data_IF_737570455524
#
_entry.id   IF_737570455524
#
_cell.length_a   1.000
_cell.length_b   1.000
_cell.length_c   1.000
_cell.angle_alpha   90.00
_cell.angle_beta   90.00
_cell.angle_gamma   90.00
#
_symmetry.space_group_name_H-M   'P 1'
#
loop_
_entity.id
_entity.type
_entity.pdbx_description
1 polymer ?
#
# COMPACT_ATOMS: atom_id res chain seq x y z
N UNK A 1 -24.92 4.34 -8.07
CA UNK A 1 -25.38 4.91 -10.23
C UNK A 1 -24.10 5.95 -10.14
N UNK A 2 -23.63 5.30 -11.56
CA UNK A 2 -22.65 6.56 -11.51
C UNK A 2 -22.84 7.56 -12.43
N UNK A 3 -22.44 8.84 -11.91
CA UNK A 3 -22.13 9.98 -12.55
C UNK A 3 -21.28 10.01 -13.32
N UNK A 4 -21.29 10.71 -14.80
CA UNK A 4 -20.65 10.95 -15.71
C UNK A 4 -21.13 12.37 -15.66
N UNK A 5 -20.41 13.59 -15.92
CA UNK A 5 -20.82 15.04 -16.18
C UNK A 5 -20.58 14.90 -18.04
N UNK A 6 -20.15 14.21 -18.57
CA UNK A 6 -19.75 14.29 -19.88
C UNK A 6 -18.42 14.66 -20.35
N UNK A 7 -17.79 15.49 -19.72
CA UNK A 7 -16.59 16.13 -19.47
C UNK A 7 -15.37 15.01 -19.56
N UNK A 8 -15.02 14.28 -20.23
CA UNK A 8 -13.65 13.24 -20.18
C UNK A 8 -12.06 14.21 -20.38
N UNK A 9 -12.33 15.54 -20.21
CA UNK A 9 -11.15 16.24 -19.79
C UNK A 9 -10.26 15.92 -19.24
N UNK A 10 -8.53 15.82 -18.93
CA UNK A 10 -7.66 15.58 -17.78
C UNK A 10 -8.06 16.92 -16.95
N UNK A 11 -8.47 18.27 -16.84
CA UNK A 11 -9.19 19.02 -16.34
C UNK A 11 -10.46 18.95 -15.73
N UNK A 12 -11.35 17.68 -16.60
CA UNK A 12 -12.45 16.93 -15.40
C UNK A 12 -11.87 15.96 -14.14
N UNK A 13 -10.96 15.34 -14.81
CA UNK A 13 -9.78 14.22 -14.32
C UNK A 13 -9.55 15.06 -12.87
N UNK A 14 -9.31 16.17 -12.92
CA UNK A 14 -8.34 16.61 -11.88
C UNK A 14 -9.40 17.35 -10.56
N UNK A 15 -10.50 17.55 -11.29
CA UNK A 15 -11.39 18.24 -10.46
C UNK A 15 -12.23 17.28 -9.74
N UNK A 16 -12.59 16.16 -10.32
CA UNK A 16 -13.20 15.05 -9.52
C UNK A 16 -12.19 14.70 -8.42
N UNK A 17 -11.14 14.52 -8.83
CA UNK A 17 -10.02 13.63 -7.83
C UNK A 17 -9.73 14.54 -6.70
N UNK A 18 -9.75 16.29 -6.87
CA UNK A 18 -10.19 17.40 -6.08
C UNK A 18 -11.19 17.36 -5.12
N UNK A 19 -12.28 17.17 -6.06
CA UNK A 19 -13.49 17.09 -4.83
C UNK A 19 -14.05 15.82 -4.01
N UNK A 20 -13.65 14.68 -4.86
CA UNK A 20 -13.38 13.44 -3.89
C UNK A 20 -12.61 13.73 -2.64
N UNK A 21 -11.57 14.33 -2.32
CA UNK A 21 -10.62 14.81 -1.41
C UNK A 21 -11.36 15.42 -0.56
N UNK A 22 -11.66 16.51 -0.89
CA UNK A 22 -12.64 17.64 -0.03
C UNK A 22 -13.66 16.77 0.91
N UNK A 23 -14.70 16.44 0.06
CA UNK A 23 -15.75 15.45 0.22
C UNK A 23 -15.50 14.81 1.54
N UNK A 24 -14.01 13.60 1.14
CA UNK A 24 -14.07 13.01 2.49
C UNK A 24 -13.26 13.43 3.49
N UNK A 25 -12.05 14.80 3.22
CA UNK A 25 -11.52 15.61 4.30
C UNK A 25 -12.86 15.90 5.43
N UNK A 26 -13.67 16.79 4.56
CA UNK A 26 -14.90 17.31 5.11
C UNK A 26 -15.67 16.78 6.23
N UNK A 27 -16.07 15.54 5.53
CA UNK A 27 -16.78 14.05 5.68
C UNK A 27 -15.73 13.32 7.38
N UNK A 28 -14.60 13.91 7.51
CA UNK A 28 -14.54 13.17 8.95
C UNK A 28 -14.10 12.27 8.73
N UNK A 29 -13.95 11.05 7.74
CA UNK A 29 -14.31 9.46 7.47
C UNK A 29 -12.89 8.87 8.08
N UNK A 30 -13.60 7.56 8.81
CA UNK A 30 -12.54 6.84 9.58
C UNK A 30 -11.62 6.43 9.27
N UNK A 31 -11.95 6.25 7.97
CA UNK A 31 -10.22 5.81 6.76
C UNK A 31 -9.32 6.93 7.20
N UNK A 32 -9.71 8.12 6.95
CA UNK A 32 -8.67 9.54 7.35
C UNK A 32 -8.05 9.08 8.88
N UNK A 33 -8.58 8.36 9.56
CA UNK A 33 -8.34 8.26 10.95
C UNK A 33 -7.47 7.26 11.42
N UNK A 34 -7.83 6.69 10.25
CA UNK A 34 -6.71 4.96 10.56
C UNK A 34 -5.49 5.10 9.51
N UNK A 35 -5.46 6.14 8.40
CA UNK A 35 -4.42 6.52 7.86
C UNK A 35 -3.61 7.49 8.28
N UNK A 36 -3.97 8.30 8.97
CA UNK A 36 -3.30 9.15 10.47
C UNK A 36 -2.58 7.98 11.41
N UNK A 37 -3.50 7.42 12.04
CA UNK A 37 -2.81 6.70 13.16
C UNK A 37 -1.51 5.25 12.72
N UNK A 38 -1.96 5.10 11.30
CA UNK A 38 -0.83 4.42 10.58
C UNK A 38 0.67 5.38 10.41
N UNK A 39 0.38 6.37 10.14
CA UNK A 39 0.96 7.16 9.73
C UNK A 39 1.94 7.47 11.11
N UNK A 40 1.45 7.78 11.97
CA UNK A 40 1.83 8.07 13.73
C UNK A 40 2.93 6.52 14.16
N UNK A 41 2.30 6.12 13.85
CA UNK A 41 3.02 4.53 14.28
C UNK A 41 4.14 4.31 13.59
N UNK A 42 4.50 4.92 12.16
CA UNK A 42 5.40 4.55 11.37
C UNK A 42 6.49 5.98 11.51
N UNK A 43 6.24 6.67 12.39
CA UNK A 43 6.57 7.98 12.51
C UNK A 43 7.10 7.83 14.09
N UNK A 44 6.39 7.12 14.91
CA UNK A 44 7.11 7.12 16.56
C UNK A 44 8.07 5.89 16.33
N UNK A 45 7.97 4.99 15.78
CA UNK A 45 8.34 3.61 16.12
C UNK A 45 9.31 3.05 14.75
N UNK A 46 9.09 3.78 13.93
CA UNK A 46 9.85 2.78 13.04
C UNK A 46 11.00 4.13 12.20
N UNK A 47 10.69 5.30 11.78
CA UNK A 47 11.07 6.06 10.75
C UNK A 47 11.34 7.38 11.63
N UNK A 48 10.73 8.21 12.67
CA UNK A 48 10.50 9.46 13.20
C UNK A 48 11.53 9.86 13.74
N UNK A 49 12.04 11.04 14.43
CA UNK A 49 13.11 11.48 15.02
C UNK A 49 13.29 10.92 16.50
N UNK A 50 12.68 10.38 17.07
CA UNK A 50 12.80 9.50 18.05
C UNK A 50 13.90 8.20 17.83
N UNK A 51 13.64 7.89 16.69
CA UNK A 51 14.29 6.29 16.31
C UNK A 51 15.50 6.48 16.03
N UNK A 52 16.27 5.96 16.51
CA UNK A 52 18.09 5.39 16.70
C UNK A 52 18.09 5.20 15.29
N UNK A 53 18.94 5.51 14.90
CA UNK A 53 20.12 5.11 13.07
C UNK A 53 20.94 4.40 13.27
N UNK A 54 20.34 3.16 13.83
CA UNK A 54 21.34 2.10 13.97
C UNK A 54 22.37 2.03 12.60
N UNK A 55 21.55 1.81 10.68
CA UNK A 55 22.18 2.11 9.82
C UNK A 55 21.38 2.70 9.09
N UNK A 56 22.24 3.85 7.93
CA UNK A 56 21.88 5.30 7.76
C UNK A 56 21.05 4.63 6.10
N UNK A 57 21.32 3.74 5.65
CA UNK A 57 20.53 2.94 4.45
C UNK A 57 19.50 2.31 4.42
N UNK A 58 19.71 1.94 6.04
CA UNK A 58 18.52 0.60 5.99
C UNK A 58 17.78 1.90 6.87
N UNK A 59 17.60 3.05 7.62
CA UNK A 59 17.03 4.09 8.00
C UNK A 59 15.98 4.96 7.05
N UNK A 60 17.31 5.09 5.54
CA UNK A 60 16.43 5.78 4.60
C UNK A 60 15.37 4.81 3.84
N UNK A 61 15.52 3.85 3.74
CA UNK A 61 14.42 2.88 3.32
C UNK A 61 13.33 2.81 4.23
N UNK A 62 13.24 2.72 5.75
CA UNK A 62 12.22 2.61 5.96
C UNK A 62 11.05 4.47 6.25
N UNK A 63 12.15 5.60 5.74
CA UNK A 63 11.66 6.17 5.31
C UNK A 63 11.06 6.65 4.31
N UNK A 64 11.43 6.22 3.62
CA UNK A 64 11.14 5.77 1.88
C UNK A 64 9.63 5.37 1.44
N UNK A 65 9.87 3.73 2.07
CA UNK A 65 8.78 3.06 2.57
C UNK A 65 7.24 3.69 3.29
N UNK A 66 7.80 4.71 4.14
CA UNK A 66 6.69 5.73 5.19
C UNK A 66 5.60 6.61 3.68
N UNK A 67 6.78 7.50 2.98
CA UNK A 67 6.48 8.24 2.21
C UNK A 67 5.60 7.62 0.84
N UNK A 68 5.89 6.54 0.01
CA UNK A 68 5.39 6.01 -0.59
C UNK A 68 4.43 5.03 -0.33
N UNK A 69 3.90 4.46 0.86
CA UNK A 69 2.59 4.48 1.46
C UNK A 69 1.38 5.44 1.46
N UNK A 70 1.79 7.09 2.34
CA UNK A 70 1.17 8.26 2.39
C UNK A 70 0.89 8.55 0.60
N UNK A 71 1.40 8.40 -0.74
CA UNK A 71 1.58 8.89 -1.80
C UNK A 71 0.77 7.53 -2.08
N UNK A 72 0.76 6.65 -1.64
CA UNK A 72 -0.75 5.80 -2.02
C UNK A 72 -1.96 5.68 -1.42
N UNK A 73 -1.78 6.29 -0.24
CA UNK A 73 -3.27 6.78 0.33
C UNK A 73 -3.78 8.53 -0.02
N UNK A 74 -2.95 9.06 -0.20
CA UNK A 74 -3.06 9.93 -1.14
C UNK A 74 -3.79 9.48 -2.35
N UNK A 75 -3.48 8.91 -3.69
CA UNK A 75 -4.12 8.51 -4.89
C UNK A 75 -5.37 7.63 -4.48
N UNK A 76 -5.71 7.30 -3.45
CA UNK A 76 -6.70 6.26 -2.87
C UNK A 76 -7.85 7.39 -2.57
N UNK A 77 -7.54 8.26 -2.23
CA UNK A 77 -8.34 9.07 -1.41
C UNK A 77 -9.03 10.28 -2.63
N UNK A 78 -8.46 10.34 -4.05
CA UNK A 78 -9.07 10.60 -4.87
C UNK A 78 -9.82 10.39 -5.41
N UNK A 79 -10.05 8.49 -5.33
CA UNK A 79 -10.83 7.56 -6.20
C UNK A 79 -9.87 6.57 -7.42
N UNK A 80 -8.84 7.12 -7.11
CA UNK A 80 -7.79 6.12 -8.18
C UNK A 80 -7.84 4.99 -7.71
N UNK A 81 -8.72 3.81 -7.81
CA UNK A 81 -8.48 2.76 -6.69
C UNK A 81 -7.22 1.61 -7.52
N UNK A 82 -7.64 1.57 -9.33
CA UNK A 82 -6.20 1.07 -9.82
C UNK A 82 -4.84 1.51 -9.99
N UNK A 83 -4.73 3.20 -9.88
CA UNK A 83 -3.40 3.50 -9.69
C UNK A 83 -2.90 3.89 -8.08
N UNK A 84 -3.80 2.67 -6.65
CA UNK A 84 -3.21 3.08 -5.99
C UNK A 84 -1.97 1.74 -5.72
N UNK A 85 -1.93 0.73 -6.32
CA UNK A 85 -1.59 -0.72 -6.33
C UNK A 85 -0.04 -0.77 -6.66
N UNK A 86 0.52 -0.08 -7.36
CA UNK A 86 1.95 -0.13 -8.25
C UNK A 86 2.62 0.46 -6.76
N UNK A 87 2.07 1.63 -6.31
CA UNK A 87 2.50 2.03 -5.21
C UNK A 87 3.04 1.70 -4.19
N UNK A 88 2.00 0.85 -3.53
CA UNK A 88 1.81 0.44 -2.10
C UNK A 88 2.60 -1.41 -2.09
N UNK A 89 1.97 -1.55 -3.46
CA UNK A 89 3.63 -2.79 -3.80
C UNK A 89 5.09 -1.92 -3.40
N UNK A 90 5.35 -1.10 -4.32
CA UNK A 90 6.70 -0.62 -4.14
C UNK A 90 7.19 -0.20 -2.51
N UNK A 91 6.00 0.23 -2.04
CA UNK A 91 6.10 0.43 -0.13
C UNK A 91 6.22 -0.71 0.64
N UNK A 92 5.75 -1.54 0.04
CA UNK A 92 6.01 -3.12 0.79
C UNK A 92 7.04 -3.71 0.16
N UNK A 93 7.13 -3.51 -1.17
CA UNK A 93 8.43 -3.90 -1.75
C UNK A 93 9.91 -3.03 -0.81
N UNK A 94 10.13 -1.94 -0.55
CA UNK A 94 10.67 -1.41 -0.03
C UNK A 94 11.29 -1.49 1.39
N UNK A 95 10.26 -1.83 1.69
CA UNK A 95 9.99 -2.49 3.73
C UNK A 95 10.59 -3.98 3.60
N UNK A 96 10.39 -4.70 2.68
CA UNK A 96 11.33 -6.23 2.89
C UNK A 96 12.88 -5.90 2.24
N UNK A 97 13.10 -4.87 1.79
CA UNK A 97 14.64 -4.46 1.45
C UNK A 97 15.35 -4.54 2.77
N UNK A 98 14.54 -3.34 3.67
CA UNK A 98 14.72 -2.55 5.22
C UNK A 98 14.68 -3.92 5.53
N UNK A 99 13.93 -4.71 5.63
CA UNK A 99 14.02 -6.32 6.68
C UNK A 99 15.57 -7.15 6.50
N UNK A 100 15.13 -7.42 5.25
CA UNK A 100 16.74 -7.96 4.86
C UNK A 100 17.89 -7.35 5.29
N UNK A 101 17.69 -5.94 4.78
CA UNK A 101 19.26 -5.47 5.62
C UNK A 101 19.31 -5.30 6.47
N UNK A 102 18.50 -5.11 7.53
CA UNK A 102 18.60 -5.31 9.10
C UNK A 102 19.10 -6.62 9.31
N UNK A 103 18.60 -7.80 9.10
CA UNK A 103 18.80 -9.48 9.33
C UNK A 103 20.13 -9.78 8.19
N UNK A 104 20.98 -9.19 7.49
CA UNK A 104 22.59 -9.37 6.91
C UNK A 104 23.01 -7.69 6.69
N UNK A 105 24.31 -7.30 7.53
CA UNK A 105 25.05 -6.18 7.25
C UNK A 105 25.69 -6.21 5.94
N UNK A 106 25.78 -7.02 5.40
CA UNK A 106 26.36 -7.08 3.96
C UNK A 106 25.61 -6.50 2.57
N UNK A 107 24.24 -6.31 3.00
CA UNK A 107 23.28 -5.74 1.96
C UNK A 107 23.08 -4.52 1.65
N UNK A 108 23.58 -3.81 2.77
CA UNK A 108 23.33 -2.73 2.58
C UNK A 108 24.50 -1.86 1.60
N UNK A 109 25.82 -2.18 1.75
CA UNK A 109 27.10 -2.25 1.22
C UNK A 109 26.60 -2.58 -0.55
N UNK A 110 25.73 -3.57 -0.85
CA UNK A 110 25.31 -4.03 -2.22
C UNK A 110 24.76 -3.43 -3.09
N UNK A 111 23.93 -3.14 -2.11
CA UNK A 111 22.40 -2.00 -2.67
C UNK A 111 23.09 -0.72 -2.86
N UNK A 112 24.11 -0.33 -2.06
CA UNK A 112 24.13 1.22 -2.45
C UNK A 112 25.51 0.89 -3.92
N UNK A 113 26.13 -0.01 -3.81
CA UNK A 113 26.93 -0.26 -4.90
C UNK A 113 26.70 -0.61 -5.84
N UNK A 114 24.88 -0.78 -6.41
CA UNK A 114 24.44 -1.51 -6.92
C UNK A 114 25.08 -0.70 -8.83
N UNK A 115 25.59 0.43 -8.99
CA UNK A 115 25.87 1.43 -9.83
C UNK A 115 26.86 1.50 -9.82
N UNK A 116 27.92 1.02 -9.19
CA UNK A 116 29.24 1.08 -9.21
C UNK A 116 30.08 0.31 -10.48
N UNK A 117 29.68 -0.14 -10.65
CA UNK A 117 29.63 -1.56 -12.01
C UNK A 117 28.97 -2.60 -12.28
N UNK A 118 29.53 -3.42 -13.42
CA UNK A 118 28.93 -4.30 -14.18
C UNK A 118 28.57 -5.28 -13.08
N UNK A 119 29.68 -5.59 -12.15
CA UNK A 119 29.69 -6.39 -10.80
C UNK A 119 28.86 -5.93 -9.74
N UNK A 120 29.26 -4.85 -9.53
CA UNK A 120 28.39 -4.50 -8.11
C UNK A 120 26.85 -4.36 -8.92
N UNK A 121 26.18 -4.31 -9.94
CA UNK A 121 24.71 -4.20 -10.76
C UNK A 121 24.40 -6.02 -10.40
N UNK A 122 25.67 -6.66 -11.01
CA UNK A 122 25.33 -8.25 -10.50
C UNK A 122 24.99 -8.72 -9.35
N UNK A 123 25.94 -8.48 -8.14
CA UNK A 123 25.75 -8.67 -6.85
C UNK A 123 24.89 -8.36 -6.17
N UNK A 124 23.86 -7.02 -6.56
CA UNK A 124 22.77 -6.25 -6.21
C UNK A 124 21.73 -6.99 -6.37
N UNK A 125 21.87 -7.53 -7.51
CA UNK A 125 20.83 -8.38 -8.38
C UNK A 125 20.54 -9.85 -7.81
N UNK A 126 21.75 -10.70 -7.37
CA UNK A 126 22.11 -11.43 -7.03
C UNK A 126 21.26 -11.63 -5.08
N UNK A 127 21.83 -10.57 -4.40
CA UNK A 127 21.28 -10.63 -2.98
C UNK A 127 19.97 -10.23 -3.15
N UNK A 128 19.18 -9.48 -3.78
CA UNK A 128 17.92 -8.97 -4.04
C UNK A 128 17.06 -10.15 -4.84
N UNK A 129 17.54 -11.23 -5.23
CA UNK A 129 16.93 -12.08 -6.45
C UNK A 129 15.16 -12.27 -6.07
N UNK A 130 14.72 -12.52 -4.78
CA UNK A 130 13.73 -12.62 -4.18
C UNK A 130 12.90 -12.04 -2.70
N UNK A 131 13.28 -10.80 -2.99
CA UNK A 131 13.03 -9.85 -1.80
C UNK A 131 12.01 -10.07 -0.82
N UNK A 132 11.00 -10.16 -1.71
CA UNK A 132 9.78 -10.57 -0.94
C UNK A 132 9.37 -11.92 -0.39
N UNK A 133 9.98 -13.26 -1.15
CA UNK A 133 10.27 -14.39 -0.28
C UNK A 133 10.97 -14.35 0.73
N UNK A 134 12.14 -14.00 0.36
CA UNK A 134 13.37 -14.19 1.70
C UNK A 134 13.11 -13.07 2.49
N UNK A 135 12.09 -11.87 2.82
CA UNK A 135 11.16 -10.95 3.39
C UNK A 135 10.13 -12.41 4.63
N UNK A 136 9.38 -12.65 3.94
CA UNK A 136 8.24 -13.87 3.99
C UNK A 136 8.67 -14.74 5.34
N UNK A 137 10.04 -15.48 4.88
CA UNK A 137 10.81 -16.22 5.55
C UNK A 137 10.84 -15.55 6.63
N UNK A 138 11.62 -14.57 7.14
CA UNK A 138 12.00 -13.75 8.12
C UNK A 138 10.74 -13.80 8.97
N UNK A 139 9.83 -12.89 8.57
CA UNK A 139 8.45 -13.01 8.92
C UNK A 139 7.68 -14.19 9.79
N UNK A 140 8.00 -14.92 8.83
CA UNK A 140 7.44 -16.55 9.21
C UNK A 140 8.26 -17.25 10.69
N UNK A 141 9.42 -16.60 10.97
CA UNK A 141 9.96 -17.33 12.16
C UNK A 141 9.71 -17.00 13.19
N UNK A 142 8.92 -15.18 12.94
CA UNK A 142 8.23 -15.15 14.19
C UNK A 142 7.10 -15.20 14.19
N UNK A 143 5.98 -15.49 13.34
CA UNK A 143 4.95 -15.59 13.21
C UNK A 143 4.17 -16.34 11.77
N UNK A 144 4.10 -17.81 11.36
CA UNK A 144 3.78 -18.11 9.94
C UNK A 144 2.39 -17.68 9.42
N UNK A 145 1.52 -17.08 10.12
CA UNK A 145 0.51 -16.51 9.52
C UNK A 145 0.80 -15.19 9.38
N UNK A 146 1.42 -14.36 9.69
CA UNK A 146 1.87 -13.02 9.67
C UNK A 146 2.63 -12.74 8.28
N UNK A 147 3.73 -13.80 8.00
CA UNK A 147 4.28 -14.04 6.62
C UNK A 147 3.69 -14.39 5.56
N UNK A 148 2.57 -15.45 5.63
CA UNK A 148 1.52 -15.93 4.77
C UNK A 148 0.75 -14.62 4.43
N UNK A 149 0.25 -13.70 5.33
CA UNK A 149 -0.68 -12.66 4.95
C UNK A 149 -0.03 -11.98 4.06
N UNK A 150 1.13 -11.73 4.76
CA UNK A 150 1.92 -10.40 3.98
C UNK A 150 2.24 -11.06 2.23
N UNK A 151 2.56 -12.04 2.16
CA UNK A 151 2.45 -12.10 0.67
C UNK A 151 1.48 -12.61 0.12
N UNK A 152 0.02 -12.98 1.07
CA UNK A 152 -0.76 -13.08 0.23
C UNK A 152 -1.80 -11.42 -0.06
N UNK A 153 -0.96 -10.51 0.76
CA UNK A 153 -1.55 -9.08 0.64
C UNK A 153 -0.27 -8.26 -1.01
N UNK A 154 1.12 -8.98 -1.11
CA UNK A 154 1.94 -8.63 -2.07
C UNK A 154 1.32 -9.20 -3.46
N UNK A 155 0.77 -10.57 -3.16
CA UNK A 155 0.29 -11.19 -4.38
C UNK A 155 -1.08 -10.50 -5.24
N UNK A 156 -1.65 -10.11 -4.20
CA UNK A 156 -3.27 -9.33 -4.31
C UNK A 156 -2.73 -7.74 -5.60
N UNK A 157 -1.59 -7.24 -4.98
CA UNK A 157 -1.34 -6.27 -5.46
C UNK A 157 -0.94 -6.06 -6.91
N UNK A 158 -0.42 -7.56 -7.55
CA UNK A 158 -0.09 -7.73 -9.16
C UNK A 158 -1.73 -7.96 -9.48
N UNK A 159 -2.77 -8.37 -8.49
CA UNK A 159 -3.84 -9.02 -9.62
C UNK A 159 -4.72 -7.84 -9.49
N UNK A 160 -4.61 -6.56 -8.66
CA UNK A 160 -5.62 -5.55 -8.83
C UNK A 160 -5.25 -4.25 -9.72
N UNK A 161 -3.97 -4.24 -9.70
CA UNK A 161 -3.26 -3.37 -10.42
C UNK A 161 -2.00 -3.00 -11.06
N UNK A 162 -0.88 -3.86 -9.68
CA UNK A 162 0.42 -3.38 -10.20
C UNK A 162 0.87 -4.17 -11.21
N UNK A 163 0.36 -4.97 -11.91
CA UNK A 163 0.58 -5.40 -13.62
C UNK A 163 -0.17 -5.36 -14.20
N UNK A 164 -0.26 -5.51 -15.70
CA UNK A 164 -1.27 -5.22 -16.75
C UNK A 164 -1.97 -7.39 -16.29
N UNK A 165 -3.05 -7.13 -16.29
CA UNK A 165 -3.75 -8.33 -16.58
C UNK A 165 -5.04 -8.62 -16.58
N UNK A 166 -5.55 -9.14 -16.92
CA UNK A 166 -7.15 -9.24 -17.33
C UNK A 166 -7.43 -8.72 -16.73
N UNK A 167 -7.83 -8.99 -15.52
CA UNK A 167 -8.54 -8.78 -13.91
C UNK A 167 -8.79 -7.09 -14.27
N UNK A 168 -7.18 -6.88 -13.98
CA UNK A 168 -6.80 -5.11 -13.54
C UNK A 168 -7.57 -4.29 -15.00
N UNK A 169 -7.28 -5.31 -16.23
CA UNK A 169 -8.07 -4.42 -17.31
C UNK A 169 -9.14 -4.00 -17.61
N UNK A 170 -10.00 -5.54 -16.66
CA UNK A 170 -11.37 -5.24 -17.16
C UNK A 170 -11.93 -5.24 -15.97
N UNK A 171 -11.48 -4.47 -14.64
CA UNK A 171 -11.97 -4.53 -13.11
C UNK A 171 -12.79 -3.49 -13.25
N UNK A 172 -12.00 -2.38 -14.41
CA UNK A 172 -12.98 -0.90 -14.29
C UNK A 172 -14.02 -0.60 -15.77
N UNK A 173 -13.86 -1.46 -15.89
CA UNK A 173 -14.60 -1.37 -17.75
C UNK A 173 -15.66 -1.83 -17.63
N UNK A 174 -17.05 -1.70 -18.06
CA UNK A 174 -18.12 -1.93 -18.30
C UNK A 174 -17.97 -2.01 -20.21
N UNK A 175 -18.97 -3.48 -20.36
CA UNK A 175 -18.80 -4.21 -21.90
C UNK A 175 -20.65 -3.77 -21.69
N UNK A 176 -21.03 -3.16 -22.92
CA UNK A 176 -22.00 -3.00 -23.51
C UNK A 176 -22.25 -3.80 -24.86
N UNK A 177 -23.12 -4.02 -25.64
CA UNK A 177 -23.30 -4.53 -26.67
C UNK A 177 -24.61 -4.11 -27.32
N UNK A 178 -24.63 -2.97 -28.04
CA UNK A 178 -25.77 -2.12 -28.86
C UNK A 178 -25.98 -2.42 -30.11
N UNK A 179 -27.42 -2.30 -30.90
CA UNK A 179 -27.28 -3.47 -32.02
C UNK A 179 -26.14 -2.73 -33.29
N UNK A 180 -25.47 -3.33 -33.33
CA UNK A 180 -24.14 -3.24 -34.23
C UNK A 180 -22.70 -2.46 -33.62
N UNK A 181 -22.98 -1.62 -31.97
CA UNK A 181 -21.94 -1.47 -31.37
C UNK A 181 -21.44 -1.62 -30.48
N UNK A 182 -20.01 -2.08 -29.99
CA UNK A 182 -19.29 -2.14 -28.38
C UNK A 182 -19.63 -1.09 -27.97
N UNK A 183 -19.89 -0.86 -26.81
CA UNK A 183 -19.65 -0.12 -26.23
C UNK A 183 -18.74 -0.18 -24.75
N UNK A 184 -18.01 0.25 -24.80
CA UNK A 184 -16.84 0.51 -23.69
C UNK A 184 -16.64 1.69 -22.49
N UNK A 185 -17.38 1.57 -21.28
CA UNK A 185 -16.97 2.36 -20.15
C UNK A 185 -16.06 2.10 -19.19
N UNK A 186 -15.12 3.06 -19.12
CA UNK A 186 -14.25 2.74 -18.25
C UNK A 186 -14.22 3.88 -16.68
N UNK A 187 -14.22 3.50 -15.71
CA UNK A 187 -14.18 4.14 -14.23
C UNK A 187 -12.88 4.43 -14.04
N UNK A 188 -12.64 5.84 -14.34
CA UNK A 188 -11.26 6.71 -13.79
C UNK A 188 -11.25 6.41 -12.48
N UNK A 189 -12.06 7.53 -12.00
CA UNK A 189 -12.41 7.74 -10.67
C UNK A 189 -13.50 7.26 -9.87
N UNK A 190 -13.38 6.83 -8.75
CA UNK A 190 -15.24 6.41 -8.06
C UNK A 190 -15.15 6.91 -6.83
N UNK A 191 -16.41 7.66 -6.79
CA UNK A 191 -16.74 8.87 -5.68
C UNK A 191 -16.80 8.59 -4.42
N UNK A 192 -16.74 9.28 -3.70
CA UNK A 192 -16.85 8.92 -2.33
C UNK A 192 -18.01 8.21 -1.80
N UNK A 193 -18.18 7.10 -0.98
CA UNK A 193 -19.12 6.20 -0.48
C UNK A 193 -19.18 5.18 -1.42
N UNK A 194 -18.87 5.28 -2.90
CA UNK A 194 -18.63 3.82 -3.48
C UNK A 194 -17.86 2.74 -2.44
N UNK A 195 -18.87 1.45 -3.02
CA UNK A 195 -17.75 0.21 -2.27
C UNK A 195 -16.28 -0.16 -2.87
N UNK A 196 -16.15 0.60 -4.60
CA UNK A 196 -14.52 -0.08 -5.13
C UNK A 196 -13.80 1.47 -4.71
N UNK A 197 -14.35 2.78 -4.32
CA UNK A 197 -13.45 3.64 -3.34
C UNK A 197 -13.31 3.38 -1.81
N UNK A 198 -14.28 2.53 -1.33
CA UNK A 198 -13.87 2.16 -0.23
C UNK A 198 -13.11 1.07 0.35
N UNK A 199 -13.42 -0.05 -0.49
CA UNK A 199 -12.48 -1.33 -0.83
C UNK A 199 -10.82 -0.52 -1.56
N UNK A 200 -10.93 0.02 -2.44
CA UNK A 200 -9.56 0.73 -2.25
C UNK A 200 -8.86 1.64 -1.21
N UNK A 201 -9.40 2.08 -0.62
CA UNK A 201 -8.77 2.90 0.84
C UNK A 201 -8.83 1.66 1.73
N UNK A 202 -9.33 0.60 1.71
CA UNK A 202 -9.33 -0.90 2.74
C UNK A 202 -8.01 -1.22 2.13
N UNK A 203 -7.59 -1.43 1.11
CA UNK A 203 -6.44 -2.04 0.25
C UNK A 203 -5.33 -1.33 0.94
N UNK A 204 -5.52 0.15 0.88
CA UNK A 204 -4.27 0.94 1.42
C UNK A 204 -4.32 0.58 2.95
N UNK A 205 -4.89 0.82 4.04
CA UNK A 205 -4.74 0.45 5.29
C UNK A 205 -4.39 -1.02 5.57
N UNK A 206 -4.36 -2.31 4.66
CA UNK A 206 -4.46 -3.43 5.00
C UNK A 206 -2.90 -3.91 4.22
N UNK A 207 -2.41 -3.14 3.74
CA UNK A 207 -1.09 -2.84 2.70
C UNK A 207 -0.20 -2.14 3.97
N UNK A 208 -0.85 -0.85 3.86
CA UNK A 208 -0.06 0.57 5.46
C UNK A 208 0.01 -1.07 6.36
N UNK A 209 -0.65 -1.67 6.92
CA UNK A 209 -0.37 -2.34 8.43
C UNK A 209 0.98 -3.36 7.91
N UNK A 210 0.91 -3.86 7.02
CA UNK A 210 1.91 -4.98 6.72
C UNK A 210 2.86 -4.33 6.17
N UNK A 211 3.24 -3.37 6.00
CA UNK A 211 4.07 -2.36 5.45
C UNK A 211 4.60 -2.23 7.29
N UNK A 212 3.61 -1.53 7.53
CA UNK A 212 3.92 -1.22 9.04
C UNK A 212 4.46 -2.14 10.12
N UNK A 213 3.86 -3.39 9.57
CA UNK A 213 4.37 -4.59 10.65
C UNK A 213 5.99 -4.85 10.21
N UNK A 214 6.52 -5.04 8.83
CA UNK A 214 7.71 -5.43 8.15
C UNK A 214 8.40 -4.14 8.30
N UNK A 215 8.17 -3.08 8.70
CA UNK A 215 9.01 -1.75 8.66
C UNK A 215 8.85 -2.28 10.11
N UNK A 216 8.78 -2.31 11.28
CA UNK A 216 8.94 -2.15 12.51
C UNK A 216 9.55 -3.69 12.98
N UNK A 217 9.61 -4.69 12.18
CA UNK A 217 10.75 -5.80 12.50
C UNK A 217 12.02 -5.65 12.19
N UNK A 218 12.00 -4.85 11.56
CA UNK A 218 13.73 -4.18 11.39
C UNK A 218 14.05 -3.36 12.53
N UNK A 219 13.18 -3.21 13.53
CA UNK A 219 13.50 -2.86 14.77
C UNK A 219 14.46 -3.61 16.04
N UNK A 220 15.50 -3.65 16.06
CA UNK A 220 16.09 -4.40 17.23
C UNK A 220 15.44 -4.25 18.66
N UNK A 221 14.64 -3.52 19.06
CA UNK A 221 14.26 -3.85 20.18
C UNK A 221 12.75 -3.64 20.13
N UNK A 222 12.38 -4.84 20.49
CA UNK A 222 10.72 -4.73 20.76
C UNK A 222 9.62 -4.17 22.10
N UNK A 223 9.07 -3.25 21.47
CA UNK A 223 8.36 -2.26 22.73
C UNK A 223 6.80 -3.11 22.89
N UNK A 224 6.35 -3.50 23.85
CA UNK A 224 4.94 -3.77 24.16
C UNK A 224 3.72 -2.94 23.55
N UNK A 225 4.33 -1.79 23.99
CA UNK A 225 3.38 -0.71 23.43
C UNK A 225 3.40 -0.35 21.82
N UNK A 226 4.52 -0.54 21.55
CA UNK A 226 4.46 -0.89 20.38
C UNK A 226 3.38 -2.07 19.29
N UNK A 227 3.58 -3.56 19.76
CA UNK A 227 2.80 -4.53 19.46
C UNK A 227 1.48 -4.11 19.88
N UNK A 228 0.86 -3.71 21.23
CA UNK A 228 -0.05 -3.11 21.46
C UNK A 228 -1.09 -2.22 20.61
N UNK A 229 -0.46 -1.28 20.15
CA UNK A 229 -0.32 -0.27 19.25
C UNK A 229 -0.69 -0.65 17.48
N UNK A 230 0.19 -1.62 16.93
CA UNK A 230 -0.01 -2.60 15.43
C UNK A 230 -1.74 -3.35 16.05
N UNK A 231 -1.37 -4.17 16.73
CA UNK A 231 -3.11 -4.65 17.26
C UNK A 231 -4.00 -4.10 17.04
N UNK A 232 -3.92 -2.98 18.23
CA UNK A 232 -5.35 -1.73 17.96
C UNK A 232 -5.48 -0.94 16.42
N UNK A 233 -4.22 -1.07 15.72
CA UNK A 233 -4.80 -0.82 14.16
C UNK A 233 -5.64 -1.83 13.65
N UNK A 234 -4.77 -3.10 13.81
CA UNK A 234 -5.25 -4.69 13.36
C UNK A 234 -7.09 -4.42 13.39
N UNK A 235 -7.35 -4.25 14.78
CA UNK A 235 -8.57 -4.69 15.07
C UNK A 235 -9.45 -3.18 14.36
N UNK A 236 -8.92 -2.15 14.44
CA UNK A 236 -9.78 -1.34 13.32
C UNK A 236 -9.83 -1.64 12.11
N UNK A 237 -8.71 -2.12 11.51
CA UNK A 237 -8.61 -2.64 10.15
C UNK A 237 -10.20 -3.47 10.16
N UNK A 238 -10.36 -4.62 11.29
CA UNK A 238 -11.22 -5.20 10.93
C UNK A 238 -12.80 -4.34 10.86
N UNK A 239 -12.87 -3.94 12.15
CA UNK A 239 -14.17 -2.58 11.84
C UNK A 239 -14.13 -1.60 10.76
N UNK A 240 -13.73 -1.06 10.19
CA UNK A 240 -13.57 -0.45 8.62
C UNK A 240 -14.14 -2.04 7.63
N UNK A 241 -13.63 -3.28 8.00
CA UNK A 241 -14.23 -3.92 6.90
C UNK A 241 -15.42 -4.26 7.19
N UNK A 242 -15.93 -4.60 8.26
CA UNK A 242 -17.58 -4.94 9.08
C UNK A 242 -18.36 -3.61 8.19
N UNK A 243 -17.81 -2.28 8.10
CA UNK A 243 -18.44 -1.21 8.25
C UNK A 243 -18.65 -1.00 6.63
N UNK A 244 -17.93 -1.05 5.84
CA UNK A 244 -18.15 -1.70 4.51
C UNK A 244 -18.88 -2.37 4.26
N UNK A 245 -19.19 -4.02 4.48
CA UNK A 245 -20.22 -4.95 4.33
C UNK A 245 -21.11 -4.54 4.56
N UNK A 246 -21.31 -4.54 5.63
CA UNK A 246 -22.41 -3.58 6.35
C UNK A 246 -23.36 -2.68 5.61
N UNK A 247 -22.97 -1.38 5.27
CA UNK A 247 -23.05 -0.45 4.28
C UNK A 247 -23.68 -1.05 3.02
N UNK A 248 -22.73 -1.84 2.37
CA UNK A 248 -23.09 -2.33 0.67
C UNK A 248 -23.59 -3.74 0.77
N UNK A 249 -24.10 -4.37 1.89
CA UNK A 249 -25.16 -5.61 2.20
C UNK A 249 -26.38 -5.26 1.88
N UNK A 250 -27.15 -3.65 2.07
CA UNK A 250 -28.51 -3.50 1.49
C UNK A 250 -28.35 -2.92 0.30
N UNK A 251 -27.61 -2.85 -0.90
CA UNK A 251 -27.21 -2.28 -2.01
C UNK A 251 -27.96 -3.49 -2.98
#
# INVERSE_FOLDING_TARGET
>A
MFRSNGDDSFRAYLKAGTENLEEILEAGSPFLTMMNDLDSFLNQYVSGPSVQIDNPIIHLMRTNARFLLMTGFRIGLTGHVSGIFPILRTALETACYALLMANDETLPEKWIGRHSSPEGLKACKNAFKKPIKDAQKLVDKHDPVLGTWMYALYESTIDFGAHPNAKTVTLHTRISFEEGMTRLENVGLYAVGNYEYEGGLLACVELGLATAMVLYMTICKVSPEAVQAIQALNDRKNELEDMIREKHLQD
#
